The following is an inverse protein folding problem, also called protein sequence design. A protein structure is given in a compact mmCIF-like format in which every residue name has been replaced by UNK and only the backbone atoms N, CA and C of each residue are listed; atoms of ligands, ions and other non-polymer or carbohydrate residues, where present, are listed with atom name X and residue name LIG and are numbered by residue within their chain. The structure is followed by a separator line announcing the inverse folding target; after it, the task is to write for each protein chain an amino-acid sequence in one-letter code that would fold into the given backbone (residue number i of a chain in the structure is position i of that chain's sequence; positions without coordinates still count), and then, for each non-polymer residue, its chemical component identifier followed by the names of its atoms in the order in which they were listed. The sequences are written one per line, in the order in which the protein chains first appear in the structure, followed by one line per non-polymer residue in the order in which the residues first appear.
data_IF_875449431816
#
_entry.id   IF_875449431816
#
_cell.length_a   1.000
_cell.length_b   1.000
_cell.length_c   1.000
_cell.angle_alpha   90.00
_cell.angle_beta   90.00
_cell.angle_gamma   90.00
#
_symmetry.space_group_name_H-M   'P 1'
#
loop_
_entity.id
_entity.type
_entity.pdbx_description
1 polymer ?
#
# COMPACT_ATOMS: atom_id res chain seq x y z
N UNK A 1 50.44 -65.37 -8.37
CA UNK A 1 50.01 -66.47 -6.79
C UNK A 1 49.52 -65.85 -6.05
N UNK A 2 48.33 -66.09 -5.29
CA UNK A 2 47.86 -67.29 -5.09
C UNK A 2 46.34 -66.99 -4.27
N UNK A 3 45.14 -67.71 -5.13
CA UNK A 3 44.56 -68.86 -4.56
C UNK A 3 43.93 -68.36 -3.13
N UNK A 4 42.32 -68.52 -2.99
CA UNK A 4 41.40 -69.46 -3.18
C UNK A 4 40.24 -69.28 -1.81
N UNK A 5 39.17 -69.19 -2.75
CA UNK A 5 37.95 -69.41 -1.69
C UNK A 5 38.16 -70.49 -1.34
N UNK A 6 37.23 -71.20 -0.12
CA UNK A 6 36.39 -72.09 0.46
C UNK A 6 35.64 -71.59 1.99
N UNK A 7 34.45 -71.80 1.59
CA UNK A 7 33.64 -72.87 1.46
C UNK A 7 32.13 -72.99 2.24
N UNK A 8 31.22 -73.49 1.59
CA UNK A 8 29.45 -73.25 1.66
C UNK A 8 29.73 -74.42 2.72
N UNK A 9 28.29 -74.34 3.82
CA UNK A 9 27.64 -75.86 4.38
C UNK A 9 26.20 -75.32 4.80
N UNK A 10 25.36 -75.68 4.53
CA UNK A 10 24.20 -75.83 4.11
C UNK A 10 23.17 -76.04 6.08
N UNK A 11 22.05 -75.11 5.84
CA UNK A 11 20.93 -76.36 6.51
C UNK A 11 19.71 -74.94 6.36
N UNK A 12 18.54 -75.98 6.35
CA UNK A 12 17.39 -75.67 5.46
C UNK A 12 15.91 -74.83 6.59
N UNK A 13 15.65 -74.48 6.04
CA UNK A 13 13.86 -74.06 6.55
C UNK A 13 13.69 -73.30 7.68
N UNK A 14 13.17 -72.20 7.45
CA UNK A 14 12.02 -71.45 8.15
C UNK A 14 11.33 -70.60 6.93
N UNK A 15 9.99 -71.02 6.56
CA UNK A 15 9.15 -70.40 6.01
C UNK A 15 8.81 -69.05 6.62
N UNK A 16 8.92 -67.86 5.98
CA UNK A 16 8.29 -66.85 7.23
C UNK A 16 8.48 -64.97 6.15
N UNK A 17 7.74 -64.59 5.41
CA UNK A 17 6.98 -63.66 4.75
C UNK A 17 8.79 -62.46 4.73
N UNK A 18 8.68 -62.15 3.00
CA UNK A 18 8.90 -61.12 2.23
C UNK A 18 8.55 -59.67 2.75
N UNK A 19 9.28 -59.02 3.54
CA UNK A 19 8.77 -57.82 3.69
C UNK A 19 10.48 -56.46 3.36
N UNK A 20 10.49 -56.58 2.28
CA UNK A 20 11.18 -55.34 2.03
C UNK A 20 10.28 -54.50 1.91
N UNK A 21 11.26 -53.14 2.74
CA UNK A 21 10.62 -51.92 3.43
C UNK A 21 10.78 -50.99 2.35
N UNK A 22 9.53 -51.62 1.48
CA UNK A 22 9.56 -50.09 0.46
C UNK A 22 9.12 -49.15 1.12
N UNK A 23 9.48 -47.60 1.16
CA UNK A 23 8.55 -46.57 1.36
C UNK A 23 7.66 -46.64 0.56
N UNK A 24 6.44 -46.22 1.41
CA UNK A 24 5.37 -46.09 0.12
C UNK A 24 5.13 -44.30 0.28
N UNK A 25 5.96 -44.35 -1.34
CA UNK A 25 5.63 -43.08 -1.75
C UNK A 25 3.79 -42.76 -1.96
N UNK A 26 3.45 -41.67 -1.14
CA UNK A 26 2.19 -41.28 -1.29
C UNK A 26 2.09 -40.76 -2.03
N UNK A 27 1.36 -41.85 -3.35
CA UNK A 27 0.04 -41.60 -4.11
C UNK A 27 -1.03 -40.48 -3.29
N UNK A 28 -0.74 -39.37 -4.28
CA UNK A 28 -2.01 -38.18 -4.46
C UNK A 28 -2.86 -38.83 -5.03
N UNK A 29 -4.17 -38.91 -3.68
CA UNK A 29 -5.38 -39.41 -4.00
C UNK A 29 -5.73 -39.29 -5.29
N UNK A 30 -5.96 -40.25 -6.56
CA UNK A 30 -6.41 -40.62 -7.49
C UNK A 30 -8.02 -39.92 -7.71
N UNK A 31 -8.46 -39.26 -7.49
CA UNK A 31 -9.83 -38.97 -6.59
C UNK A 31 -9.95 -37.74 -6.25
N UNK A 32 -9.24 -36.20 -6.65
CA UNK A 32 -10.00 -35.17 -6.29
C UNK A 32 -11.49 -35.38 -7.46
N UNK A 33 -12.46 -35.29 -6.33
CA UNK A 33 -13.68 -34.72 -6.70
C UNK A 33 -13.81 -33.89 -7.83
N UNK A 34 -15.14 -33.83 -8.78
CA UNK A 34 -14.82 -32.65 -9.76
C UNK A 34 -15.19 -31.33 -8.28
N UNK A 35 -13.96 -30.18 -8.54
CA UNK A 35 -14.62 -28.74 -7.40
C UNK A 35 -15.54 -29.04 -7.64
N UNK A 36 -16.79 -28.84 -6.14
CA UNK A 36 -17.39 -28.21 -5.82
C UNK A 36 -18.21 -27.21 -6.42
N UNK A 37 -19.32 -26.75 -6.43
CA UNK A 37 -19.68 -25.46 -7.05
C UNK A 37 -18.59 -24.28 -6.09
N UNK A 38 -17.86 -23.80 -6.52
CA UNK A 38 -17.30 -22.49 -5.58
C UNK A 38 -17.60 -21.84 -4.83
N UNK A 39 -17.44 -22.37 -3.59
CA UNK A 39 -18.11 -21.77 -2.31
C UNK A 39 -18.03 -20.12 -2.81
N UNK A 40 -19.09 -19.41 -1.99
CA UNK A 40 -19.28 -18.06 -2.28
C UNK A 40 -17.96 -16.92 -1.61
N UNK A 41 -17.34 -17.47 -0.72
CA UNK A 41 -16.41 -17.18 -0.42
C UNK A 41 -14.93 -17.32 -1.31
N UNK A 42 -14.79 -18.19 -1.82
CA UNK A 42 -13.68 -18.61 -3.15
C UNK A 42 -14.44 -17.81 -4.49
N UNK A 43 -14.39 -17.23 -4.53
CA UNK A 43 -15.14 -16.70 -5.80
C UNK A 43 -14.98 -15.10 -5.39
N UNK A 44 -15.15 -14.65 -3.84
CA UNK A 44 -14.83 -13.43 -3.54
C UNK A 44 -13.81 -13.27 -3.39
N UNK A 45 -12.66 -13.98 -3.20
CA UNK A 45 -11.20 -14.24 -2.65
C UNK A 45 -10.74 -13.96 -4.44
N UNK A 46 -11.07 -14.91 -5.52
CA UNK A 46 -10.69 -14.97 -6.58
C UNK A 46 -10.90 -13.76 -7.52
N UNK A 47 -12.20 -13.25 -7.08
CA UNK A 47 -12.51 -11.65 -7.89
C UNK A 47 -10.87 -11.02 -7.22
N UNK A 48 -11.14 -10.91 -5.64
CA UNK A 48 -10.26 -10.07 -4.80
C UNK A 48 -8.75 -9.91 -5.93
N UNK A 49 -8.00 -11.21 -6.15
CA UNK A 49 -7.16 -11.64 -6.31
C UNK A 49 -7.06 -11.51 -7.98
N UNK A 50 -7.85 -11.01 -8.75
CA UNK A 50 -7.71 -10.79 -10.23
C UNK A 50 -8.07 -8.92 -10.15
N UNK A 51 -8.60 -8.35 -9.57
CA UNK A 51 -8.72 -7.28 -9.20
C UNK A 51 -7.26 -6.72 -8.81
N UNK A 52 -6.44 -7.40 -7.98
CA UNK A 52 -5.02 -6.82 -7.65
C UNK A 52 -4.00 -6.75 -8.76
N UNK A 53 -4.54 -8.36 -9.06
CA UNK A 53 -3.27 -8.92 -10.08
C UNK A 53 -3.45 -7.96 -11.32
N UNK A 54 -4.54 -7.49 -11.93
CA UNK A 54 -5.05 -6.25 -13.10
C UNK A 54 -4.48 -5.13 -12.75
N UNK A 55 -4.37 -4.48 -11.17
CA UNK A 55 -3.84 -3.07 -11.18
C UNK A 55 -2.58 -3.25 -11.27
N UNK A 56 -1.98 -3.93 -10.41
CA UNK A 56 -0.39 -4.54 -10.71
C UNK A 56 -0.12 -4.42 -11.92
N UNK A 57 -0.57 -5.30 -13.00
CA UNK A 57 0.17 -5.23 -14.62
C UNK A 57 -0.09 -4.08 -15.12
N UNK A 58 -1.40 -3.43 -14.84
CA UNK A 58 -1.45 -1.75 -15.07
C UNK A 58 -0.39 -1.11 -14.63
N UNK A 59 0.25 -0.89 -13.58
CA UNK A 59 0.92 -0.22 -13.24
C UNK A 59 2.73 -0.72 -13.65
N UNK A 60 2.77 -1.82 -13.86
CA UNK A 60 4.18 -2.68 -14.02
C UNK A 60 3.73 -2.05 -16.16
N UNK A 61 2.72 -2.15 -16.34
CA UNK A 61 3.11 -1.88 -18.08
C UNK A 61 2.91 -0.64 -18.24
N UNK A 62 3.04 0.73 -17.52
CA UNK A 62 2.95 1.93 -17.49
C UNK A 62 4.84 1.87 -17.53
N UNK A 63 5.31 1.52 -16.13
CA UNK A 63 6.73 1.44 -15.62
C UNK A 63 7.22 0.92 -16.19
N UNK A 64 7.20 0.21 -17.20
CA UNK A 64 7.90 -0.47 -18.51
C UNK A 64 8.18 0.33 -19.72
N UNK A 65 7.33 1.22 -19.69
CA UNK A 65 7.52 1.90 -21.01
C UNK A 65 8.21 3.35 -21.02
N UNK A 66 7.80 3.91 -19.43
CA UNK A 66 8.06 5.66 -19.07
C UNK A 66 9.64 5.07 -18.43
N UNK A 67 10.64 5.84 -18.70
CA UNK A 67 12.02 6.23 -18.46
C UNK A 67 11.70 7.37 -17.08
N UNK A 68 12.05 6.80 -15.95
CA UNK A 68 12.25 7.46 -14.95
C UNK A 68 14.01 7.54 -14.58
N UNK A 69 14.25 8.95 -14.23
CA UNK A 69 15.58 9.59 -14.07
C UNK A 69 15.36 9.72 -12.60
N UNK A 70 16.60 8.93 -11.66
CA UNK A 70 16.20 8.86 -10.63
C UNK A 70 17.29 10.13 -9.94
N UNK A 71 16.85 11.18 -9.95
CA UNK A 71 17.27 12.69 -9.17
C UNK A 71 16.31 13.00 -8.37
N UNK A 72 16.47 13.01 -7.20
CA UNK A 72 15.53 13.89 -6.15
C UNK A 72 15.75 15.26 -6.16
N UNK A 73 16.92 15.47 -6.66
CA UNK A 73 17.09 17.21 -6.45
C UNK A 73 17.01 17.58 -7.75
N UNK A 74 16.91 17.32 -8.44
CA UNK A 74 16.17 17.92 -10.48
C UNK A 74 14.72 18.21 -9.94
N UNK A 75 14.09 19.50 -9.99
CA UNK A 75 13.33 19.53 -10.07
C UNK A 75 11.81 19.15 -11.14
N UNK A 76 12.67 18.73 -12.42
CA UNK A 76 12.05 18.45 -13.46
C UNK A 76 12.09 16.88 -13.49
N UNK A 77 12.81 16.28 -13.42
CA UNK A 77 12.79 14.44 -12.78
C UNK A 77 11.85 14.57 -11.45
N UNK A 78 11.83 15.13 -10.58
CA UNK A 78 10.76 14.95 -9.55
C UNK A 78 8.85 15.03 -9.98
N UNK A 79 8.67 16.12 -11.11
CA UNK A 79 7.82 16.32 -11.53
C UNK A 79 7.39 15.42 -12.87
N UNK A 80 8.14 15.35 -13.46
CA UNK A 80 8.17 13.79 -14.52
C UNK A 80 7.55 12.54 -13.59
N UNK A 81 8.27 12.59 -12.67
CA UNK A 81 7.95 11.03 -11.92
C UNK A 81 6.64 11.13 -11.44
N UNK A 82 6.40 12.19 -10.58
CA UNK A 82 5.38 12.52 -10.22
C UNK A 82 3.90 12.45 -11.33
N UNK A 83 4.38 12.93 -12.42
CA UNK A 83 3.23 12.71 -13.53
C UNK A 83 3.15 11.24 -14.25
N UNK A 84 3.98 10.33 -14.25
CA UNK A 84 3.89 8.67 -13.88
C UNK A 84 3.36 8.50 -12.79
N UNK A 85 3.56 8.24 -11.90
CA UNK A 85 2.61 7.76 -10.48
C UNK A 85 1.64 8.14 -10.96
N UNK A 86 1.24 9.52 -10.87
CA UNK A 86 -0.54 10.21 -11.08
C UNK A 86 -1.07 9.14 -12.41
N UNK A 87 -0.09 8.80 -13.46
CA UNK A 87 -0.36 8.05 -14.62
C UNK A 87 -1.08 6.54 -13.98
N UNK A 88 0.22 5.98 -13.72
CA UNK A 88 -0.19 4.54 -12.69
C UNK A 88 -1.22 4.96 -12.04
N UNK A 89 -1.62 6.01 -10.92
CA UNK A 89 -3.00 5.92 -10.17
C UNK A 89 -4.13 5.93 -10.73
N UNK A 90 -3.97 6.50 -12.19
CA UNK A 90 -5.71 6.75 -12.35
C UNK A 90 -5.56 5.31 -13.55
N UNK A 91 -4.80 4.79 -13.86
CA UNK A 91 -4.77 3.93 -14.72
C UNK A 91 -5.12 2.74 -14.06
N UNK A 92 -4.37 2.11 -12.92
CA UNK A 92 -4.65 1.41 -12.19
C UNK A 92 -5.87 0.97 -10.74
N UNK A 93 -6.79 2.32 -11.47
CA UNK A 93 -8.11 2.97 -10.43
C UNK A 93 -7.32 2.83 -9.04
N UNK A 94 -5.98 3.61 -8.67
CA UNK A 94 -6.08 3.47 -7.20
C UNK A 94 -6.13 5.16 -6.26
N UNK A 95 -6.76 5.07 -5.73
CA UNK A 95 -6.97 6.56 -4.91
C UNK A 95 -6.09 7.42 -4.90
N UNK A 96 -6.14 8.51 -5.01
CA UNK A 96 -5.25 9.67 -4.56
C UNK A 96 -5.23 9.97 -3.37
N UNK A 97 -4.09 10.56 -2.95
CA UNK A 97 -4.18 10.93 -1.03
C UNK A 97 -5.30 11.37 -1.35
N UNK A 98 -6.06 12.23 -1.32
CA UNK A 98 -7.36 13.07 -1.17
C UNK A 98 -8.18 12.21 -0.67
N UNK A 99 -8.76 11.10 -2.11
CA UNK A 99 -9.47 10.46 -2.24
C UNK A 99 -8.94 9.49 -0.85
N UNK A 100 -8.08 9.22 -0.21
CA UNK A 100 -8.07 7.91 0.36
C UNK A 100 -8.31 8.46 1.72
N UNK A 101 -7.80 9.84 2.63
CA UNK A 101 -8.59 10.63 2.97
C UNK A 101 -10.30 10.50 3.25
N UNK A 102 -10.70 11.09 2.04
CA UNK A 102 -12.07 10.73 2.22
C UNK A 102 -12.92 9.91 2.26
N UNK A 103 -12.11 8.44 1.65
CA UNK A 103 -12.49 7.18 2.09
C UNK A 103 -12.55 6.52 3.64
N UNK A 104 -11.37 7.14 3.83
CA UNK A 104 -10.95 7.05 5.65
C UNK A 104 -12.12 7.39 6.11
N UNK A 105 -12.39 9.11 6.04
CA UNK A 105 -13.34 9.55 7.01
C UNK A 105 -14.90 8.90 6.91
N UNK A 106 -14.99 8.52 5.78
CA UNK A 106 -16.39 8.43 5.32
C UNK A 106 -16.68 7.25 6.05
N UNK A 107 -15.91 5.88 6.09
CA UNK A 107 -15.83 4.79 6.37
C UNK A 107 -16.17 4.21 8.18
N UNK A 108 -15.45 5.83 8.70
CA UNK A 108 -15.29 5.64 9.91
C UNK A 108 -16.19 6.47 10.70
N UNK A 109 -17.06 7.73 9.72
CA UNK A 109 -17.94 8.31 10.47
C UNK A 109 -19.39 8.13 9.84
N UNK A 110 -19.84 6.95 8.95
CA UNK A 110 -21.10 6.56 8.44
C UNK A 110 -21.99 6.77 9.31
N UNK A 111 -21.74 6.27 10.78
CA UNK A 111 -22.82 5.47 11.25
C UNK A 111 -22.96 6.89 12.76
N UNK A 112 -22.21 7.76 12.65
CA UNK A 112 -22.37 8.91 13.51
C UNK A 112 -23.48 9.68 13.11
N UNK A 113 -24.71 9.78 14.25
CA UNK A 113 -25.49 10.73 14.04
C UNK A 113 -25.24 12.64 14.56
N UNK A 114 -24.62 12.46 15.37
CA UNK A 114 -24.00 13.85 15.40
C UNK A 114 -23.10 14.15 15.51
N UNK A 115 -22.56 15.47 15.62
CA UNK A 115 -21.96 16.34 15.20
C UNK A 115 -20.19 16.02 16.36
N UNK A 116 -20.73 16.46 17.01
CA UNK A 116 -19.89 15.89 18.58
C UNK A 116 -18.57 14.92 18.02
N UNK A 117 -19.51 13.59 18.03
CA UNK A 117 -19.00 12.77 17.95
C UNK A 117 -17.95 12.30 16.94
N UNK A 118 -18.31 12.97 15.69
CA UNK A 118 -18.16 13.28 14.66
C UNK A 118 -16.80 13.72 14.28
N UNK A 119 -16.77 15.61 15.33
CA UNK A 119 -15.20 16.04 15.06
C UNK A 119 -14.54 15.27 16.15
N UNK A 120 -14.76 14.79 17.43
CA UNK A 120 -14.22 13.66 18.07
C UNK A 120 -13.30 12.64 16.80
N UNK A 121 -14.12 11.76 16.13
CA UNK A 121 -13.51 10.91 15.60
C UNK A 121 -12.96 11.65 14.09
N UNK A 122 -12.85 12.40 13.79
CA UNK A 122 -12.30 13.69 12.91
C UNK A 122 -10.91 13.68 13.61
N UNK A 123 -10.77 14.27 14.91
CA UNK A 123 -9.96 14.06 15.53
C UNK A 123 -8.91 13.33 16.10
N UNK A 124 -9.26 12.01 16.51
CA UNK A 124 -8.78 10.73 16.34
C UNK A 124 -8.36 10.06 15.19
N UNK A 125 -8.86 10.15 13.90
CA UNK A 125 -8.33 10.14 12.47
C UNK A 125 -6.93 10.71 12.50
N UNK A 126 -6.48 11.93 12.82
CA UNK A 126 -6.12 12.96 12.52
C UNK A 126 -4.46 12.44 13.68
N UNK A 127 -4.71 11.92 14.65
CA UNK A 127 -4.03 11.53 15.57
C UNK A 127 -3.38 10.27 15.31
N UNK A 128 -4.47 9.77 14.93
CA UNK A 128 -3.55 8.06 14.50
C UNK A 128 -3.14 8.24 12.91
N UNK A 129 -2.64 9.32 12.32
CA UNK A 129 -1.82 9.38 11.03
C UNK A 129 -1.33 10.29 11.57
N UNK A 130 -0.59 10.51 12.78
CA UNK A 130 0.22 11.25 13.17
C UNK A 130 0.51 12.78 12.81
N UNK A 131 -0.80 13.19 12.23
CA UNK A 131 -0.32 15.01 11.96
C UNK A 131 -0.88 15.49 13.08
N UNK A 132 -0.36 16.55 12.86
CA UNK A 132 -0.29 17.84 14.19
C UNK A 132 -1.41 18.33 13.98
N UNK A 133 -1.65 19.69 14.44
CA UNK A 133 -3.21 20.30 14.62
C UNK A 133 -2.38 22.13 15.04
N UNK A 134 -1.30 22.20 14.27
CA UNK A 134 -0.59 23.09 14.51
C UNK A 134 -1.19 24.58 14.10
N UNK A 135 -2.43 24.59 13.79
CA UNK A 135 -2.96 26.30 13.83
C UNK A 135 -4.57 25.97 15.26
N UNK A 136 -4.32 24.85 15.53
CA UNK A 136 -5.22 24.84 16.72
C UNK A 136 -7.20 24.83 16.00
N UNK A 137 -7.13 24.60 15.24
CA UNK A 137 -8.27 24.39 14.30
C UNK A 137 -9.40 23.61 14.86
N UNK A 138 -8.76 22.37 15.35
CA UNK A 138 -9.64 21.35 16.36
C UNK A 138 -10.26 22.02 17.67
N UNK A 139 -9.60 22.72 18.30
CA UNK A 139 -10.37 23.55 19.53
C UNK A 139 -11.18 24.76 19.31
N UNK A 140 -10.81 25.49 17.81
CA UNK A 140 -11.98 26.40 17.41
C UNK A 140 -13.04 26.14 16.89
N UNK A 141 -12.75 24.63 16.04
CA UNK A 141 -14.21 24.05 15.33
C UNK A 141 -15.30 23.40 16.78
N UNK A 142 -14.33 23.04 17.85
CA UNK A 142 -15.31 22.53 19.36
C UNK A 142 -15.86 23.40 19.92
N UNK A 143 -14.95 24.70 19.96
CA UNK A 143 -15.49 25.70 20.14
C UNK A 143 -16.41 25.99 19.39
N UNK A 144 -16.84 26.67 18.17
CA UNK A 144 -17.85 26.73 17.26
C UNK A 144 -19.32 25.90 17.32
N UNK A 145 -18.83 24.41 17.58
CA UNK A 145 -19.85 23.25 17.81
C UNK A 145 -20.54 23.79 19.31
N UNK A 146 -19.95 24.20 20.19
CA UNK A 146 -20.29 24.26 21.33
C UNK A 146 -21.30 25.30 21.14
N UNK A 147 -20.99 26.69 20.18
CA UNK A 147 -21.61 27.69 20.63
C UNK A 147 -23.18 27.52 19.75
N UNK A 148 -23.02 26.34 18.74
CA UNK A 148 -24.49 26.84 18.09
C UNK A 148 -25.13 25.35 18.70
N UNK A 149 -24.30 24.51 19.92
CA UNK A 149 -25.48 24.01 20.46
C UNK A 149 -25.92 24.44 21.81
N UNK A 150 -25.38 25.41 22.03
CA UNK A 150 -26.12 26.13 23.21
C UNK A 150 -27.04 27.14 22.49
N UNK A 151 -27.24 27.45 21.32
CA UNK A 151 -28.20 28.07 20.43
C UNK A 151 -29.20 27.28 20.98
N UNK A 152 -29.23 26.25 20.25
CA UNK A 152 -30.11 25.33 20.01
C UNK A 152 -30.32 24.72 20.86
N UNK A 153 -30.21 24.49 21.97
CA UNK A 153 -30.13 23.80 23.19
C UNK A 153 -30.10 22.65 23.61
N UNK A 154 -29.82 21.72 22.16
CA UNK A 154 -29.66 20.22 22.55
C UNK A 154 -28.36 19.39 21.44
N UNK A 155 -28.15 18.74 21.50
CA UNK A 155 -26.76 18.08 20.55
C UNK A 155 -27.10 18.06 19.24
N UNK A 156 -25.99 18.60 18.24
CA UNK A 156 -26.56 18.69 16.99
C UNK A 156 -26.27 17.79 16.31
N UNK A 157 -27.35 17.38 15.73
CA UNK A 157 -27.49 16.00 15.02
C UNK A 157 -27.50 16.55 13.16
N UNK A 158 -26.23 15.38 12.40
CA UNK A 158 -25.71 15.77 11.45
C UNK A 158 -26.64 15.76 10.09
N UNK A 159 -27.90 15.16 10.23
CA UNK A 159 -29.24 15.02 9.38
C UNK A 159 -29.79 16.45 9.48
N UNK A 160 -29.72 17.54 10.45
CA UNK A 160 -30.50 18.10 10.93
C UNK A 160 -30.04 20.14 10.10
N UNK A 161 -30.09 19.91 8.37
CA UNK A 161 -30.38 20.80 7.33
C UNK A 161 -29.73 22.33 8.24
N UNK A 162 -30.92 22.17 8.98
CA UNK A 162 -30.49 24.10 9.35
C UNK A 162 -29.74 24.46 10.26
N UNK A 163 -29.51 23.36 11.46
CA UNK A 163 -28.37 23.83 12.23
C UNK A 163 -26.99 23.52 11.92
N UNK A 164 -27.01 22.62 11.28
CA UNK A 164 -25.85 22.43 10.50
C UNK A 164 -25.37 23.63 9.87
N UNK A 165 -25.96 23.99 8.85
CA UNK A 165 -25.33 25.63 8.20
C UNK A 165 -25.05 26.45 9.45
N UNK A 166 -25.59 26.71 10.31
CA UNK A 166 -25.08 27.35 11.23
C UNK A 166 -23.49 26.97 11.86
N UNK A 167 -23.83 25.93 11.73
CA UNK A 167 -22.45 25.23 12.24
C UNK A 167 -21.20 25.50 11.09
N UNK A 168 -21.63 25.34 9.58
CA UNK A 168 -21.10 25.69 8.52
C UNK A 168 -20.40 27.07 8.01
N UNK A 169 -21.32 27.84 8.74
CA UNK A 169 -21.03 29.31 8.80
C UNK A 169 -20.38 29.56 9.46
N UNK A 170 -20.09 29.15 10.44
CA UNK A 170 -18.88 28.90 11.94
C UNK A 170 -17.51 28.82 11.10
N UNK A 171 -17.39 27.63 10.50
CA UNK A 171 -16.33 26.88 10.15
C UNK A 171 -15.91 28.15 9.05
N UNK A 172 -16.62 28.67 8.14
CA UNK A 172 -16.13 29.36 7.34
C UNK A 172 -15.42 30.30 7.61
N UNK A 173 -15.60 31.22 8.58
CA UNK A 173 -15.29 32.45 9.59
C UNK A 173 -14.04 31.65 9.84
N UNK A 174 -13.49 30.61 10.33
CA UNK A 174 -12.66 30.00 11.06
C UNK A 174 -11.62 30.27 9.96
N UNK A 175 -12.05 28.94 8.94
CA UNK A 175 -11.72 29.08 7.52
C UNK A 175 -10.65 30.47 6.83
N UNK A 176 -11.46 31.69 7.02
CA UNK A 176 -11.26 32.77 6.51
C UNK A 176 -10.21 33.20 7.23
N UNK A 177 -10.52 33.02 9.05
CA UNK A 177 -9.28 33.01 10.30
C UNK A 177 -8.00 33.06 9.70
N UNK A 178 -7.97 31.53 9.38
CA UNK A 178 -6.63 30.32 9.21
C UNK A 178 -6.02 30.76 8.10
N UNK A 179 -6.72 31.23 6.88
CA UNK A 179 -6.25 31.61 5.23
C UNK A 179 -6.24 30.16 5.01
N UNK A 180 -6.96 29.19 5.47
CA UNK A 180 -7.46 28.44 4.57
C UNK A 180 -8.78 28.62 3.13
N UNK A 181 -8.63 28.26 2.28
CA UNK A 181 -9.11 28.20 0.55
C UNK A 181 -9.63 27.18 0.40
N UNK A 182 -11.01 26.75 -0.45
CA UNK A 182 -10.91 25.41 -1.05
C UNK A 182 -10.67 25.26 -2.12
N UNK A 183 -10.45 26.37 -3.00
CA UNK A 183 -9.88 26.82 -4.11
C UNK A 183 -8.30 26.70 -4.10
N UNK A 184 -7.41 26.24 -2.85
CA UNK A 184 -6.44 26.07 -3.05
C UNK A 184 -6.18 24.52 -2.95
N UNK A 185 -6.88 24.03 -2.51
CA UNK A 185 -6.91 22.72 -2.24
C UNK A 185 -6.53 21.26 -3.32
N UNK A 186 -6.83 22.09 -4.79
CA UNK A 186 -6.11 21.24 -6.23
C UNK A 186 -4.55 21.55 -6.21
N UNK A 187 -4.14 22.60 -5.64
CA UNK A 187 -2.61 23.14 -5.76
C UNK A 187 -2.12 22.38 -4.14
N UNK A 188 -2.78 22.53 -3.24
CA UNK A 188 -2.14 21.36 -2.16
C UNK A 188 -2.21 20.31 -2.40
N UNK A 189 -2.89 19.36 -3.35
CA UNK A 189 -2.52 17.96 -3.66
C UNK A 189 -1.68 17.87 -4.27
N UNK A 190 -1.63 18.71 -5.69
CA UNK A 190 -0.39 19.03 -6.45
C UNK A 190 1.40 18.71 -5.71
N UNK A 191 1.10 19.93 -5.02
CA UNK A 191 2.43 20.13 -3.81
C UNK A 191 2.69 18.84 -2.94
N UNK A 192 1.34 18.12 -2.60
CA UNK A 192 1.50 16.77 -1.75
C UNK A 192 2.47 15.84 -2.70
N UNK A 193 1.70 15.75 -3.92
CA UNK A 193 2.16 14.51 -5.14
C UNK A 193 3.68 15.14 -5.04
N UNK A 194 4.13 16.19 -5.57
CA UNK A 194 5.38 16.50 -5.79
C UNK A 194 6.27 15.67 -4.60
N UNK A 195 6.19 16.41 -3.01
CA UNK A 195 6.80 15.80 -2.28
C UNK A 195 6.77 14.37 -2.13
N UNK A 196 6.04 13.25 -2.26
CA UNK A 196 5.63 11.75 -2.28
C UNK A 196 6.65 11.98 -3.56
N UNK A 197 6.78 12.19 -4.47
CA UNK A 197 7.72 11.60 -5.37
C UNK A 197 9.14 12.19 -5.37
N UNK A 198 9.06 12.98 -4.50
CA UNK A 198 10.72 13.52 -4.48
C UNK A 198 11.12 12.40 -3.21
N UNK A 199 9.95 12.54 -2.25
CA UNK A 199 10.38 10.76 -1.08
C UNK A 199 11.03 9.57 -1.23
N UNK A 200 10.08 9.01 -2.56
CA UNK A 200 9.86 8.26 -3.44
C UNK A 200 11.46 7.69 -4.20
N UNK A 201 11.80 8.99 -4.99
CA UNK A 201 12.79 9.06 -5.63
C UNK A 201 14.30 9.44 -4.70
N UNK A 202 14.54 9.66 -3.91
CA UNK A 202 15.34 9.35 -2.72
C UNK A 202 15.35 8.18 -1.97
N UNK A 203 14.33 7.29 -1.92
CA UNK A 203 14.06 5.94 -1.62
C UNK A 203 15.20 4.96 -2.77
N UNK A 204 14.46 5.55 -3.85
CA UNK A 204 14.91 4.81 -4.77
C UNK A 204 16.48 4.70 -5.34
N UNK A 205 17.18 5.88 -5.07
CA UNK A 205 18.39 6.77 -4.80
C UNK A 205 19.25 5.87 -3.99
N UNK A 206 18.78 5.97 -2.78
CA UNK A 206 19.31 5.34 -1.78
C UNK A 206 19.62 3.50 -2.05
N UNK A 207 18.58 3.07 -2.54
CA UNK A 207 18.42 1.52 -2.58
C UNK A 207 19.27 1.35 -3.95
N UNK A 208 19.65 1.83 -5.22
CA UNK A 208 20.49 2.35 -5.69
C UNK A 208 21.78 2.25 -5.79
N UNK A 209 22.17 2.83 -4.74
CA UNK A 209 23.62 3.09 -4.16
C UNK A 209 23.84 1.87 -3.16
N UNK A 210 23.14 1.82 -2.24
CA UNK A 210 23.30 0.78 -1.87
C UNK A 210 23.20 -0.87 -2.38
N UNK A 211 22.86 -1.23 -3.65
CA UNK A 211 23.05 -2.03 -4.48
C UNK A 211 23.98 -1.88 -4.93
N UNK A 212 24.68 -0.86 -5.66
CA UNK A 212 25.67 -0.65 -6.31
C UNK A 212 26.98 -0.83 -5.31
N UNK A 213 27.07 -0.48 -4.31
CA UNK A 213 28.14 -0.69 -3.10
C UNK A 213 28.90 -2.23 -2.79
N UNK A 214 26.99 -2.92 -2.62
CA UNK A 214 27.02 -4.06 -2.45
C UNK A 214 28.13 -5.02 -3.84
N UNK A 215 27.64 -4.69 -4.81
CA UNK A 215 28.05 -5.15 -6.26
C UNK A 215 29.79 -4.58 -6.42
N UNK A 216 30.19 -3.53 -5.95
CA UNK A 216 31.90 -3.24 -6.14
C UNK A 216 32.33 -3.61 -4.86
N UNK A 217 31.75 -4.56 -3.79
CA UNK A 217 32.58 -5.16 -3.11
C UNK A 217 33.04 -6.67 -3.49
N UNK A 218 32.62 -7.40 -4.42
CA UNK A 218 32.60 -8.85 -5.60
C UNK A 218 33.97 -8.78 -5.69
N UNK A 219 35.21 -9.66 -5.81
CA UNK A 219 36.13 -9.45 -6.74
C UNK A 219 36.38 -9.73 -8.11
N UNK A 220 35.12 -9.61 -8.60
CA UNK A 220 34.49 -9.79 -9.80
C UNK A 220 34.52 -8.16 -10.75
N UNK A 221 33.88 -7.17 -9.32
CA UNK A 221 33.83 -6.16 -10.01
C UNK A 221 34.54 -5.04 -9.46
N UNK A 222 35.76 -5.46 -9.12
CA UNK A 222 36.62 -4.14 -8.33
C UNK A 222 37.06 -2.99 -9.20
N UNK A 223 37.38 -3.35 -10.66
CA UNK A 223 37.91 -2.78 -11.66
C UNK A 223 37.20 -2.18 -12.23
N UNK A 224 35.82 -2.32 -11.96
CA UNK A 224 34.72 -1.88 -12.82
C UNK A 224 33.89 0.25 -12.33
N UNK A 225 34.34 0.44 -13.12
CA UNK A 225 33.64 1.65 -13.02
C UNK A 225 32.08 1.78 -12.42
N UNK A 226 31.63 1.91 -11.57
CA UNK A 226 30.31 2.15 -10.90
C UNK A 226 29.18 3.57 -11.75
N UNK A 227 28.17 2.87 -12.24
CA UNK A 227 27.20 3.92 -13.53
C UNK A 227 26.46 5.51 -12.71
N UNK A 228 26.66 6.05 -12.74
CA UNK A 228 25.42 7.55 -12.04
C UNK A 228 24.42 6.92 -11.85
N UNK A 229 23.40 6.92 -10.71
CA UNK A 229 22.41 6.56 -10.41
C UNK A 229 21.65 7.28 -11.06
N UNK A 230 22.04 8.45 -11.63
CA UNK A 230 20.65 8.86 -12.57
C UNK A 230 20.99 8.54 -13.91
N UNK A 231 22.06 7.54 -14.92
CA UNK A 231 21.83 6.56 -15.99
C UNK A 231 21.31 5.61 -15.93
N UNK A 232 20.95 5.17 -14.19
CA UNK A 232 20.20 3.90 -14.50
C UNK A 232 18.84 3.75 -14.95
N UNK A 233 18.27 2.86 -15.33
CA UNK A 233 16.91 2.49 -16.22
C UNK A 233 16.35 1.67 -15.36
N UNK A 234 15.72 2.02 -14.65
CA UNK A 234 14.61 1.06 -14.45
C UNK A 234 13.76 -0.30 -15.05
N UNK A 235 13.53 0.42 -16.06
CA UNK A 235 12.91 -0.49 -17.05
C UNK A 235 13.19 -1.75 -17.15
N UNK A 236 14.86 -1.90 -16.95
CA UNK A 236 15.42 -3.35 -17.16
C UNK A 236 15.52 -4.36 -15.87
N UNK A 237 14.72 -3.62 -15.03
CA UNK A 237 14.47 -4.48 -13.13
C UNK A 237 13.38 -4.97 -13.42
N UNK A 238 12.10 -4.88 -14.21
CA UNK A 238 11.21 -4.69 -14.21
C UNK A 238 10.44 -5.72 -15.30
#
# INVERSE_FOLDING_TARGET
MAFSTRLLSKSRQLYGSQAIHAIPVRFYAKEAAPPGPPLKGDQMLKNIFLEVKKKFETALGILRKEKIIIDPDDPAAVSQYAKVMKTVREKADLFSESQRIQYTVQTRTRDIPDARTYLLTLKDIRIKRGLTDELGAEAMMMDALDKVEKEIKKPLMRDDKKSMALLNAEFDKINKKLGIRKEDFPKYEEQLELKIAKAQLDELKKDALEAMETQKKREEFKDEAMPDVKSLDIRHFL
#
